data_IF_826985751603
#
_entry.id   IF_826985751603
#
_cell.length_a   1.000
_cell.length_b   1.000
_cell.length_c   1.000
_cell.angle_alpha   90.00
_cell.angle_beta   90.00
_cell.angle_gamma   90.00
#
_symmetry.space_group_name_H-M   'P 1'
#
loop_
_entity.id
_entity.type
_entity.pdbx_description
1 polymer ?
#
# COMPACT_ATOMS: atom_id res chain seq x y z
N UNK A 1 29.58 7.44 3.17
CA UNK A 1 28.20 6.86 2.80
C UNK A 1 27.35 7.14 3.92
N UNK A 2 26.35 8.32 3.75
CA UNK A 2 25.84 9.07 4.89
C UNK A 2 24.76 8.34 5.37
N UNK A 3 24.74 8.63 6.76
CA UNK A 3 23.82 7.72 7.65
C UNK A 3 22.53 7.98 7.47
N UNK A 4 22.01 8.87 7.11
CA UNK A 4 20.75 8.89 6.35
C UNK A 4 20.29 7.47 5.58
N UNK A 5 20.76 6.86 5.05
CA UNK A 5 20.28 5.58 3.68
C UNK A 5 19.78 4.52 4.92
N UNK A 6 19.83 4.31 6.06
CA UNK A 6 20.08 3.59 6.60
C UNK A 6 18.37 3.13 7.16
N UNK A 7 17.61 4.21 7.23
CA UNK A 7 16.13 4.30 7.81
C UNK A 7 15.40 4.34 6.46
N UNK A 8 15.77 4.74 4.97
CA UNK A 8 14.79 5.18 4.14
C UNK A 8 13.29 4.24 3.60
N UNK A 9 13.79 2.99 3.40
CA UNK A 9 12.47 2.11 3.38
C UNK A 9 11.79 2.23 4.92
N UNK A 10 11.85 2.26 5.79
CA UNK A 10 11.07 2.13 7.12
C UNK A 10 10.02 3.32 7.28
N UNK A 11 10.93 4.98 6.93
CA UNK A 11 10.79 6.10 7.08
C UNK A 11 9.28 5.96 6.46
N UNK A 12 9.27 5.32 4.53
CA UNK A 12 8.62 5.69 4.02
C UNK A 12 7.27 4.48 4.16
N UNK A 13 7.32 3.52 5.06
CA UNK A 13 6.68 2.63 5.60
C UNK A 13 6.05 3.29 6.57
N UNK A 14 6.23 4.35 7.37
CA UNK A 14 5.79 4.49 8.35
C UNK A 14 5.29 5.78 7.96
N UNK A 15 5.58 6.79 7.33
CA UNK A 15 4.90 7.70 6.14
C UNK A 15 3.38 7.11 5.94
N UNK A 16 3.63 6.05 4.76
CA UNK A 16 2.46 5.47 4.42
C UNK A 16 1.47 4.88 5.65
N UNK A 17 1.79 4.40 6.71
CA UNK A 17 1.31 4.13 7.57
C UNK A 17 0.77 4.96 8.05
N UNK A 18 1.08 5.85 8.63
CA UNK A 18 0.54 7.50 9.32
C UNK A 18 -0.24 7.74 8.17
N UNK A 19 -0.13 7.93 7.07
CA UNK A 19 -1.25 8.21 6.28
C UNK A 19 -2.24 7.71 5.63
N UNK A 20 -2.37 6.14 6.31
CA UNK A 20 -3.42 5.24 5.86
C UNK A 20 -4.47 5.78 7.37
N UNK A 21 -3.71 6.79 8.16
CA UNK A 21 -4.57 6.92 9.42
C UNK A 21 -5.29 8.35 9.36
N UNK A 22 -4.74 9.29 8.53
CA UNK A 22 -4.78 10.72 8.40
C UNK A 22 -4.93 11.50 7.25
N UNK A 23 -5.69 10.39 6.01
CA UNK A 23 -5.79 10.86 4.73
C UNK A 23 -4.85 11.84 4.28
N UNK A 24 -3.68 11.06 4.05
CA UNK A 24 -2.22 11.80 3.21
C UNK A 24 -2.00 12.51 3.37
N UNK A 25 -2.23 13.54 4.73
CA UNK A 25 -1.87 14.44 5.20
C UNK A 25 -0.18 14.55 5.68
N UNK A 26 0.55 13.36 6.35
CA UNK A 26 2.09 13.75 6.39
C UNK A 26 2.84 13.37 5.54
N UNK A 27 3.72 14.00 5.52
CA UNK A 27 4.70 14.11 4.05
C UNK A 27 5.92 13.92 4.52
N UNK A 28 6.62 14.08 5.76
CA UNK A 28 7.83 13.45 6.18
C UNK A 28 7.75 12.71 7.86
N UNK A 29 8.74 11.77 7.85
CA UNK A 29 8.83 11.10 9.34
C UNK A 29 8.51 12.36 10.41
N UNK A 30 9.09 13.48 10.91
CA UNK A 30 8.88 14.36 11.34
C UNK A 30 7.37 14.87 11.86
N UNK A 31 6.59 14.79 10.45
CA UNK A 31 5.14 15.41 10.67
C UNK A 31 4.40 14.11 11.57
N UNK A 32 4.78 12.42 11.58
CA UNK A 32 3.98 11.64 12.92
C UNK A 32 3.68 12.47 13.72
N UNK A 33 5.33 13.26 14.35
CA UNK A 33 5.09 13.80 15.44
C UNK A 33 4.66 15.07 16.15
N UNK A 34 3.82 15.48 15.26
CA UNK A 34 3.40 17.13 14.94
C UNK A 34 2.08 16.78 15.82
N UNK A 35 1.60 17.84 16.08
CA UNK A 35 -0.06 18.13 16.64
C UNK A 35 -1.02 17.89 15.87
N UNK A 36 -0.83 17.86 14.37
CA UNK A 36 -1.89 17.61 13.49
C UNK A 36 -2.04 16.26 13.37
N UNK A 37 -1.00 15.05 13.04
CA UNK A 37 -1.26 14.01 13.22
C UNK A 37 -1.36 13.55 14.86
N UNK A 38 -0.74 13.79 15.94
CA UNK A 38 -1.07 13.61 17.02
C UNK A 38 -2.23 13.50 17.82
N UNK A 39 -3.16 14.45 17.33
CA UNK A 39 -4.60 15.01 17.36
C UNK A 39 -5.68 13.75 16.92
N UNK A 40 -4.74 13.61 15.90
CA UNK A 40 -6.05 12.12 15.34
C UNK A 40 -5.70 10.99 16.23
N UNK A 41 -4.67 11.03 16.13
CA UNK A 41 -3.72 9.27 16.77
C UNK A 41 -4.18 9.34 18.42
N UNK A 42 -4.25 10.72 19.19
CA UNK A 42 -4.76 10.77 20.31
C UNK A 42 -5.99 9.85 20.73
N UNK A 43 -6.76 11.22 19.71
CA UNK A 43 -8.62 10.87 19.27
C UNK A 43 -8.67 9.18 19.13
N UNK A 44 -8.09 8.97 18.62
CA UNK A 44 -8.29 7.15 17.70
C UNK A 44 -7.75 5.91 18.70
N UNK A 45 -6.70 6.33 19.79
CA UNK A 45 -6.66 5.06 20.62
C UNK A 45 -7.52 5.72 22.00
N UNK A 46 -7.58 6.89 22.56
CA UNK A 46 -8.27 6.90 23.64
C UNK A 46 -9.48 7.74 23.41
N UNK A 47 -9.90 8.40 22.41
CA UNK A 47 -11.35 8.59 22.47
C UNK A 47 -11.41 10.50 22.78
N UNK A 48 -10.35 10.73 23.29
CA UNK A 48 -10.74 11.92 24.38
C UNK A 48 -10.28 12.93 23.13
N UNK A 49 -10.04 14.65 23.08
CA UNK A 49 -9.68 15.73 22.38
C UNK A 49 -8.27 16.00 22.88
N UNK A 50 -7.11 16.38 21.87
CA UNK A 50 -5.69 16.61 22.33
C UNK A 50 -6.04 18.41 21.69
N UNK A 51 -5.29 18.62 22.53
CA UNK A 51 -5.33 20.42 22.55
C UNK A 51 -3.34 20.21 22.78
N UNK A 52 -3.87 21.56 21.52
CA UNK A 52 -2.09 22.14 21.59
C UNK A 52 -1.90 23.01 22.60
N UNK A 53 -0.70 23.06 23.16
CA UNK A 53 -0.21 23.71 24.03
C UNK A 53 0.74 25.12 23.33
N UNK A 54 1.31 24.95 22.17
CA UNK A 54 1.89 25.81 21.09
C UNK A 54 2.93 25.24 21.50
N UNK A 55 3.88 24.53 22.24
CA UNK A 55 4.81 24.00 22.21
C UNK A 55 4.89 22.53 21.43
N UNK A 56 5.69 22.40 20.26
CA UNK A 56 5.71 21.14 19.49
C UNK A 56 6.54 19.92 20.91
N UNK A 57 7.22 20.19 21.55
CA UNK A 57 7.90 19.27 21.96
C UNK A 57 7.00 19.01 23.45
N UNK A 58 6.05 19.85 23.94
CA UNK A 58 5.13 19.56 24.84
C UNK A 58 3.94 19.03 24.49
N UNK A 59 3.65 19.44 23.56
CA UNK A 59 2.47 18.35 22.40
C UNK A 59 3.04 16.87 22.19
N UNK A 60 4.37 16.57 21.82
CA UNK A 60 4.42 15.14 21.73
C UNK A 60 4.76 14.74 23.10
N UNK A 61 4.94 15.26 24.35
CA UNK A 61 5.09 14.63 25.80
C UNK A 61 4.04 14.73 26.36
N UNK A 62 2.77 15.53 26.21
CA UNK A 62 1.61 15.16 26.50
C UNK A 62 0.32 14.33 25.83
N UNK A 63 1.04 14.26 24.12
CA UNK A 63 0.37 12.73 23.38
C UNK A 63 0.60 11.37 23.90
N UNK A 64 2.14 11.14 24.12
CA UNK A 64 2.87 10.11 24.62
C UNK A 64 2.22 9.92 25.79
N UNK A 65 2.01 10.58 27.05
CA UNK A 65 1.16 10.58 28.34
C UNK A 65 -0.38 9.80 27.79
N UNK A 66 -0.74 10.76 27.13
CA UNK A 66 -2.47 10.37 26.79
C UNK A 66 -2.66 9.19 25.87
N UNK A 67 -1.60 8.48 25.52
CA UNK A 67 -1.90 6.94 24.10
C UNK A 67 -1.09 5.63 25.39
N UNK A 68 -0.11 5.90 26.18
CA UNK A 68 0.65 5.58 26.66
C UNK A 68 0.97 5.89 28.53
N UNK A 69 0.28 5.46 29.59
CA UNK A 69 0.75 5.53 30.86
C UNK A 69 2.08 4.73 31.02
N UNK A 70 2.35 4.14 30.37
CA UNK A 70 3.74 3.09 30.60
C UNK A 70 5.24 3.71 30.16
N UNK A 71 6.27 2.72 30.47
CA UNK A 71 7.74 3.07 30.13
C UNK A 71 7.98 3.66 28.62
N UNK A 72 7.23 3.35 27.93
CA UNK A 72 7.44 3.07 26.25
C UNK A 72 8.36 4.09 25.44
N UNK A 73 7.95 5.59 25.95
CA UNK A 73 8.40 6.91 25.72
C UNK A 73 9.70 7.21 26.62
N UNK A 74 9.76 6.20 27.80
CA UNK A 74 11.11 6.67 28.94
C UNK A 74 12.82 7.04 28.57
N UNK A 75 12.74 5.93 27.20
CA UNK A 75 14.46 5.61 26.42
C UNK A 75 14.52 6.88 25.40
N UNK A 76 13.17 7.20 24.99
CA UNK A 76 13.28 8.76 23.98
C UNK A 76 13.90 10.18 24.43
N UNK A 77 15.05 10.16 23.68
CA UNK A 77 15.12 11.74 23.91
C UNK A 77 14.74 12.90 23.00
N UNK A 78 14.25 13.40 23.83
CA UNK A 78 12.98 14.62 23.38
C UNK A 78 13.99 15.14 22.19
N UNK A 79 14.99 16.08 22.75
CA UNK A 79 16.09 16.76 21.88
C UNK A 79 16.41 16.19 20.81
N UNK A 80 16.58 14.94 20.73
CA UNK A 80 16.73 14.04 19.16
C UNK A 80 15.49 14.09 18.66
N UNK A 81 14.33 13.77 19.31
CA UNK A 81 13.15 14.10 18.32
C UNK A 81 13.02 15.77 17.93
N UNK A 82 13.56 16.68 18.34
CA UNK A 82 13.56 18.20 18.59
C UNK A 82 14.32 18.11 17.10
N UNK A 83 15.81 17.41 17.30
CA UNK A 83 16.88 17.52 16.28
C UNK A 83 16.17 16.88 15.06
N UNK A 84 14.97 16.59 14.81
CA UNK A 84 14.75 15.63 13.71
C UNK A 84 15.90 14.37 13.20
N UNK A 85 16.00 13.78 14.84
CA UNK A 85 17.26 12.11 14.42
C UNK A 85 16.39 11.38 14.13
N UNK A 86 16.33 10.94 12.86
CA UNK A 86 15.92 9.64 12.11
C UNK A 86 15.40 8.65 13.04
N UNK A 87 16.23 8.20 13.27
CA UNK A 87 16.29 6.91 14.70
C UNK A 87 15.43 7.42 15.83
N UNK A 88 15.99 8.06 16.41
CA UNK A 88 14.53 8.50 17.62
C UNK A 88 12.99 8.41 17.42
N UNK A 89 13.10 9.54 16.27
CA UNK A 89 11.47 9.54 15.35
C UNK A 89 11.26 8.44 14.77
N UNK A 90 12.06 7.19 14.54
CA UNK A 90 11.30 5.69 13.64
C UNK A 90 11.27 5.01 15.23
N UNK A 91 12.11 5.29 16.22
CA UNK A 91 11.68 4.59 17.17
C UNK A 91 10.66 4.85 18.39
N UNK A 92 10.52 6.29 17.95
CA UNK A 92 8.59 6.76 18.72
C UNK A 92 7.50 6.17 18.38
N UNK A 93 7.84 6.91 16.68
CA UNK A 93 6.99 6.07 15.90
C UNK A 93 5.85 4.36 15.82
N UNK A 94 7.62 3.63 16.04
CA UNK A 94 7.23 2.31 16.56
C UNK A 94 6.29 2.16 17.42
N UNK A 95 6.81 2.60 18.83
CA UNK A 95 5.97 2.87 19.91
C UNK A 95 4.36 2.74 19.41
N UNK A 96 4.10 3.81 18.72
CA UNK A 96 2.68 4.07 18.28
C UNK A 96 2.41 3.47 17.59
N UNK A 97 2.63 2.93 16.63
CA UNK A 97 2.39 1.60 15.90
C UNK A 97 1.79 0.46 16.90
N UNK A 98 2.71 0.04 17.89
CA UNK A 98 2.73 -0.85 19.19
C UNK A 98 0.94 -0.56 19.84
N UNK A 99 1.20 0.50 20.05
CA UNK A 99 0.04 0.95 20.85
C UNK A 99 -1.39 0.63 20.10
N UNK A 100 -0.99 0.93 18.70
CA UNK A 100 -2.41 1.05 17.85
C UNK A 100 -2.48 -0.14 17.84
N UNK A 101 -1.99 -1.51 17.52
CA UNK A 101 -1.90 -2.72 17.56
C UNK A 101 -2.63 -3.48 18.93
N UNK A 102 -2.01 -2.62 20.42
CA UNK A 102 -3.14 -3.51 21.29
C UNK A 102 -4.43 -2.37 21.54
N UNK A 103 -4.88 -1.42 20.91
CA UNK A 103 -5.52 -1.20 21.02
C UNK A 103 -6.95 -1.15 20.05
N UNK A 104 -6.44 -2.36 18.71
CA UNK A 104 -7.39 -2.45 17.61
C UNK A 104 -7.71 -4.27 17.26
N UNK A 105 -6.35 -4.60 17.84
CA UNK A 105 -6.24 -6.30 17.54
C UNK A 105 -7.53 -6.60 18.64
N UNK A 106 -7.64 -8.32 18.00
CA UNK A 106 -8.23 -8.93 19.11
C UNK A 106 -8.00 -9.23 20.40
N UNK A 107 -8.77 -9.85 21.37
CA UNK A 107 -8.94 -10.32 22.66
C UNK A 107 -7.61 -11.17 22.87
N UNK A 108 -7.79 -11.74 21.73
CA UNK A 108 -6.95 -13.37 22.29
C UNK A 108 -5.30 -12.94 22.25
N UNK A 109 -5.14 -11.72 20.82
CA UNK A 109 -3.83 -11.83 20.28
C UNK A 109 -3.51 -10.58 21.09
N UNK A 110 -3.90 -9.36 21.03
CA UNK A 110 -3.34 -7.85 21.25
C UNK A 110 -2.07 -7.82 22.21
N UNK A 111 -2.59 -9.09 23.40
CA UNK A 111 -1.97 -8.76 24.72
C UNK A 111 -0.26 -9.07 24.67
N UNK A 112 -0.19 -10.15 23.44
CA UNK A 112 1.22 -10.65 22.95
C UNK A 112 1.97 -9.77 22.28
N UNK A 113 3.33 -9.70 22.02
CA UNK A 113 3.81 -8.97 21.15
C UNK A 113 4.19 -8.53 19.89
N UNK A 114 3.65 -7.75 19.48
CA UNK A 114 2.67 -7.38 17.91
C UNK A 114 3.68 -8.77 16.63
N UNK A 115 4.98 -8.73 16.98
CA UNK A 115 5.60 -9.64 16.39
C UNK A 115 5.59 -10.87 16.46
N UNK A 116 5.33 -11.02 17.55
CA UNK A 116 4.98 -12.96 18.09
C UNK A 116 3.56 -12.99 17.16
N UNK A 117 2.74 -12.59 17.89
CA UNK A 117 1.46 -12.54 17.33
C UNK A 117 1.57 -13.11 15.88
N UNK A 118 1.97 -11.93 15.26
CA UNK A 118 2.04 -11.57 13.83
C UNK A 118 3.05 -12.85 12.91
N UNK A 119 3.78 -13.48 13.35
CA UNK A 119 4.09 -14.30 13.31
C UNK A 119 3.91 -15.92 13.04
N UNK A 120 2.89 -15.80 14.30
CA UNK A 120 2.12 -17.67 14.91
C UNK A 120 1.08 -17.43 13.95
N UNK A 121 0.45 -15.96 13.22
CA UNK A 121 -0.36 -15.91 11.99
C UNK A 121 -0.05 -16.21 10.92
N UNK A 122 0.73 -15.64 10.46
CA UNK A 122 1.83 -16.17 9.37
C UNK A 122 1.88 -17.23 9.04
N UNK A 123 2.22 -18.14 10.29
CA UNK A 123 3.06 -19.93 10.27
C UNK A 123 1.72 -20.24 10.01
N UNK A 124 0.27 -20.13 11.05
CA UNK A 124 -0.52 -20.94 10.72
C UNK A 124 -1.52 -20.72 9.48
N UNK A 125 -1.84 -19.78 8.78
CA UNK A 125 -2.03 -19.71 7.54
C UNK A 125 -1.48 -20.10 6.37
N UNK A 126 -0.06 -20.12 5.98
CA UNK A 126 0.78 -20.75 5.05
C UNK A 126 1.03 -22.08 5.20
N UNK A 127 0.50 -22.90 6.48
CA UNK A 127 0.86 -24.11 6.75
C UNK A 127 0.45 -25.21 5.31
N UNK A 128 -1.21 -24.88 4.90
CA UNK A 128 -1.43 -25.58 3.96
C UNK A 128 -1.20 -25.71 2.93
N UNK A 129 -0.11 -24.52 2.50
CA UNK A 129 0.38 -24.30 0.94
C UNK A 129 2.22 -24.60 1.38
N UNK A 130 2.51 -25.17 2.17
CA UNK A 130 3.79 -26.05 2.66
C UNK A 130 4.99 -24.61 2.08
N UNK A 131 4.43 -23.29 2.78
CA UNK A 131 5.04 -22.55 2.38
C UNK A 131 5.42 -21.76 3.99
N UNK A 132 6.87 -22.14 4.31
CA UNK A 132 7.83 -21.83 5.70
C UNK A 132 8.06 -20.39 5.62
N UNK A 133 7.64 -20.12 6.77
CA UNK A 133 7.79 -18.40 7.27
C UNK A 133 8.52 -18.60 8.59
N UNK A 134 9.79 -18.18 8.46
CA UNK A 134 10.53 -18.43 9.80
C UNK A 134 11.36 -17.14 10.48
N UNK A 135 11.54 -16.47 8.95
CA UNK A 135 11.49 -14.56 9.50
C UNK A 135 10.93 -13.62 9.10
N UNK A 136 11.06 -12.25 8.81
CA UNK A 136 10.29 -10.48 8.51
C UNK A 136 10.83 -10.73 7.27
N UNK A 137 12.13 -11.43 6.71
CA UNK A 137 12.86 -10.38 5.79
C UNK A 137 12.57 -12.04 4.61
N UNK A 138 14.02 -12.40 5.05
CA UNK A 138 13.68 -13.44 3.66
C UNK A 138 13.01 -14.32 3.23
N UNK A 139 11.87 -15.00 4.13
CA UNK A 139 10.77 -15.86 4.15
C UNK A 139 9.78 -15.31 3.14
N UNK A 140 9.88 -13.66 2.76
CA UNK A 140 9.08 -12.51 2.23
C UNK A 140 9.59 -12.58 0.88
N UNK A 141 10.51 -12.74 0.37
CA UNK A 141 11.30 -12.28 -0.45
C UNK A 141 10.84 -13.13 -2.05
N UNK A 142 10.19 -14.17 -1.69
CA UNK A 142 10.03 -14.99 -2.79
C UNK A 142 8.85 -14.51 -3.14
N UNK A 143 7.60 -14.14 -2.58
CA UNK A 143 6.38 -13.51 -2.19
C UNK A 143 5.53 -14.54 -2.19
N UNK A 144 5.78 -16.32 -2.19
CA UNK A 144 4.77 -17.34 -1.55
C UNK A 144 4.10 -16.53 -0.15
N UNK A 145 4.67 -16.34 0.57
CA UNK A 145 3.75 -16.09 1.89
C UNK A 145 2.72 -15.57 1.97
N UNK A 146 3.06 -14.36 1.05
CA UNK A 146 2.23 -13.52 0.87
C UNK A 146 0.76 -13.79 0.06
N UNK A 147 1.44 -14.34 -0.96
CA UNK A 147 -0.33 -15.13 -2.01
C UNK A 147 -0.87 -16.40 -0.69
N UNK A 148 0.07 -16.86 0.22
CA UNK A 148 -0.27 -18.10 1.04
C UNK A 148 -1.45 -17.63 2.00
N UNK A 149 -1.00 -16.17 2.31
CA UNK A 149 -1.61 -15.64 3.58
C UNK A 149 -3.07 -14.94 3.35
N UNK A 150 -2.79 -14.60 1.66
CA UNK A 150 -4.51 -14.27 0.76
C UNK A 150 -5.43 -15.25 0.67
N UNK A 151 -4.82 -16.55 -0.13
CA UNK A 151 -5.47 -17.91 -0.60
C UNK A 151 -5.94 -18.22 0.63
N UNK A 152 -5.23 -18.52 1.63
CA UNK A 152 -5.70 -18.02 3.18
C UNK A 152 -7.43 -18.20 3.38
N UNK A 153 -7.79 -16.50 3.24
CA UNK A 153 -9.39 -16.37 3.48
C UNK A 153 -9.84 -16.17 2.40
N UNK A 154 -9.14 -16.34 1.00
CA UNK A 154 -10.21 -16.67 -0.45
C UNK A 154 -9.74 -17.65 -0.79
N UNK A 155 -9.51 -19.12 -0.87
CA UNK A 155 -8.85 -20.00 -1.53
C UNK A 155 -9.39 -19.92 -3.44
N UNK A 156 -10.62 -19.21 -3.38
CA UNK A 156 -11.03 -19.13 -5.06
C UNK A 156 -10.11 -17.94 -5.82
N UNK A 157 -10.02 -17.11 -4.61
CA UNK A 157 -8.88 -15.66 -5.80
C UNK A 157 -8.01 -16.43 -7.05
N UNK A 158 -7.32 -17.65 -6.78
CA UNK A 158 -6.27 -18.14 -8.20
C UNK A 158 -6.01 -19.40 -7.50
N UNK A 159 -4.61 -20.18 -7.95
CA UNK A 159 -3.89 -21.05 -7.23
C UNK A 159 -2.65 -20.51 -7.70
N UNK A 160 -1.90 -21.78 -6.37
CA UNK A 160 -0.18 -21.56 -6.00
C UNK A 160 0.40 -22.23 -7.60
N UNK A 161 -0.37 -23.00 -8.26
CA UNK A 161 0.48 -23.26 -9.55
C UNK A 161 0.34 -21.76 -10.71
N UNK A 162 -1.00 -21.00 -10.63
CA UNK A 162 -0.89 -19.70 -11.82
C UNK A 162 0.37 -19.05 -11.74
N UNK A 163 0.93 -18.58 -10.35
CA UNK A 163 2.10 -18.09 -9.84
C UNK A 163 3.57 -18.63 -9.85
N UNK A 164 3.56 -19.97 -9.97
CA UNK A 164 4.39 -20.76 -9.40
C UNK A 164 5.97 -20.23 -10.72
N UNK A 165 4.87 -19.83 -12.19
CA UNK A 165 6.47 -19.56 -13.13
C UNK A 165 6.74 -18.14 -13.06
N UNK A 166 5.69 -17.12 -11.79
CA UNK A 166 6.09 -15.48 -12.26
C UNK A 166 7.88 -15.15 -11.21
N UNK A 167 8.32 -14.36 -11.84
CA UNK A 167 9.33 -13.73 -10.95
C UNK A 167 8.79 -13.06 -9.65
N UNK A 168 9.72 -13.38 -7.73
CA UNK A 168 9.73 -13.00 -7.17
C UNK A 168 8.85 -11.32 -7.00
N UNK A 169 9.47 -10.54 -7.63
CA UNK A 169 8.83 -9.24 -7.50
C UNK A 169 7.20 -9.16 -7.99
N UNK A 170 7.07 -9.81 -9.38
CA UNK A 170 5.85 -9.85 -10.42
C UNK A 170 4.87 -10.48 -9.55
N UNK A 171 4.97 -11.48 -8.43
CA UNK A 171 4.59 -12.38 -7.65
C UNK A 171 3.86 -11.36 -5.83
N UNK A 172 5.07 -10.88 -5.44
CA UNK A 172 5.03 -9.95 -4.58
C UNK A 172 3.62 -8.57 -5.20
N UNK A 173 4.01 -7.98 -6.39
CA UNK A 173 3.45 -7.59 -7.00
C UNK A 173 1.64 -7.82 -7.08
N UNK A 174 1.45 -8.71 -7.41
CA UNK A 174 -0.20 -9.82 -7.88
C UNK A 174 -0.64 -9.39 -6.40
N UNK A 175 0.10 -10.22 -5.35
CA UNK A 175 -0.80 -10.41 -3.90
C UNK A 175 -0.95 -9.04 -3.50
N UNK A 176 0.23 -8.03 -2.97
CA UNK A 176 -0.29 -6.81 -3.01
C UNK A 176 -1.15 -5.91 -3.75
N UNK A 177 -1.40 -5.98 -5.11
CA UNK A 177 -2.31 -5.79 -5.70
C UNK A 177 -3.94 -6.65 -5.28
N UNK A 178 -3.72 -7.73 -4.72
CA UNK A 178 -5.18 -8.21 -4.41
C UNK A 178 -5.42 -7.67 -3.29
N UNK A 179 -4.00 -7.46 -2.62
CA UNK A 179 -4.74 -6.62 -0.86
C UNK A 179 -5.53 -5.72 -0.85
N UNK A 180 -4.74 -4.62 -1.94
CA UNK A 180 -5.33 -3.58 -1.93
C UNK A 180 -6.77 -3.39 -2.72
N UNK A 181 -7.20 -4.50 -3.63
CA UNK A 181 -8.44 -4.11 -4.28
C UNK A 181 -9.37 -5.37 -3.58
N UNK A 182 -9.08 -6.32 -3.19
CA UNK A 182 -10.02 -6.96 -2.62
C UNK A 182 -10.17 -7.12 -0.36
N UNK A 183 -9.49 -6.74 -0.50
CA UNK A 183 -9.12 -5.88 1.26
C UNK A 183 -8.73 -4.89 1.50
N UNK A 184 -8.72 -3.74 0.77
CA UNK A 184 -8.43 -2.50 1.59
C UNK A 184 -7.46 -2.46 2.11
N UNK A 185 -6.41 -3.43 1.90
CA UNK A 185 -5.33 -2.79 2.50
C UNK A 185 -4.50 -2.00 1.95
N UNK A 186 -3.93 -0.95 2.46
CA UNK A 186 -2.73 0.18 1.76
C UNK A 186 -1.35 -0.70 1.92
N UNK A 187 -0.60 0.05 0.61
CA UNK A 187 0.77 -0.41 0.07
C UNK A 187 1.67 0.44 1.04
N UNK A 188 1.66 -0.33 1.80
CA UNK A 188 3.07 0.46 2.72
C UNK A 188 4.49 -0.01 2.33
N UNK A 189 4.52 -0.82 1.90
CA UNK A 189 5.85 -1.37 0.94
C UNK A 189 5.84 -1.55 -0.55
N UNK A 190 6.74 -1.62 -1.24
CA UNK A 190 6.90 -1.64 -3.00
C UNK A 190 7.54 -3.07 -3.09
N UNK A 191 6.85 -3.61 -4.06
CA UNK A 191 7.46 -4.84 -4.41
C UNK A 191 8.94 -4.72 -4.44
N UNK A 192 9.58 -4.11 -4.93
CA UNK A 192 11.05 -4.00 -5.28
C UNK A 192 11.84 -3.91 -3.56
N UNK A 193 11.02 -3.37 -2.37
CA UNK A 193 11.59 -3.25 -1.38
C UNK A 193 11.93 -4.54 -0.35
N UNK A 194 11.13 -5.58 -0.94
CA UNK A 194 11.51 -6.86 -0.32
C UNK A 194 12.88 -7.36 -0.83
N UNK A 195 13.94 -7.30 -2.00
CA UNK A 195 14.68 -7.46 -2.41
C UNK A 195 15.64 -6.80 -1.65
N UNK A 196 15.63 -5.77 -1.24
CA UNK A 196 16.40 -4.59 -0.68
C UNK A 196 17.18 -5.51 0.83
N UNK A 197 18.68 -5.08 0.43
CA UNK A 197 19.25 -5.53 1.89
C UNK A 197 18.73 -3.99 3.24
N UNK A 198 18.41 -3.34 2.33
CA UNK A 198 18.02 -2.18 3.37
C UNK A 198 16.50 -2.25 4.10
N UNK A 199 15.46 -3.99 3.79
CA UNK A 199 14.58 -3.83 4.20
C UNK A 199 14.88 -4.52 5.96
N UNK A 200 14.15 -3.80 6.46
CA UNK A 200 14.35 -4.43 8.34
C UNK A 200 12.37 -4.93 8.67
N UNK A 201 12.97 -5.61 10.09
CA UNK A 201 11.66 -6.31 10.20
C UNK A 201 10.26 -5.58 10.42
N UNK A 202 10.78 -4.56 11.12
CA UNK A 202 9.30 -3.57 11.24
C UNK A 202 9.02 -2.98 10.29
N UNK A 203 9.65 -2.79 9.61
CA UNK A 203 9.12 -2.39 8.08
C UNK A 203 7.47 -3.83 7.58
N UNK A 204 8.44 -4.51 7.95
CA UNK A 204 7.51 -5.93 7.39
C UNK A 204 6.51 -6.29 8.37
N UNK A 205 6.60 -5.79 9.68
CA UNK A 205 5.83 -6.39 10.76
C UNK A 205 4.84 -5.23 10.49
N UNK A 206 4.87 -3.93 10.44
CA UNK A 206 3.79 -2.38 10.07
C UNK A 206 3.44 -3.29 8.88
N UNK A 207 3.47 -3.94 7.94
CA UNK A 207 2.65 -4.14 6.39
C UNK A 207 1.93 -5.11 6.97
N UNK A 208 2.28 -6.51 7.79
CA UNK A 208 1.53 -7.81 7.91
C UNK A 208 0.51 -7.22 9.31
N UNK A 209 0.82 -6.02 10.19
CA UNK A 209 0.08 -5.76 10.85
C UNK A 209 -1.82 -5.31 10.14
N UNK A 210 -1.39 -4.06 9.17
CA UNK A 210 -2.48 -3.86 8.30
C UNK A 210 -3.10 -4.53 7.54
N UNK A 211 -2.04 -5.52 7.09
CA UNK A 211 -2.95 -6.79 6.33
C UNK A 211 -4.09 -7.66 7.35
N UNK A 212 -3.68 -8.05 8.15
CA UNK A 212 -4.20 -8.97 9.56
C UNK A 212 -5.29 -8.09 9.65
N UNK A 213 -5.10 -7.01 9.71
CA UNK A 213 -6.24 -6.04 10.86
C UNK A 213 -7.48 -5.91 9.39
N UNK A 214 -6.85 -5.73 8.18
CA UNK A 214 -8.06 -5.43 6.63
C UNK A 214 -8.98 -7.34 6.67
N UNK A 215 -7.91 -8.25 6.91
CA UNK A 215 -8.21 -9.61 6.62
C UNK A 215 -9.35 -9.61 8.02
N UNK A 216 -9.14 -9.63 9.43
CA UNK A 216 -10.10 -10.10 10.14
C UNK A 216 -11.25 -9.66 10.81
N UNK A 217 -10.65 -8.00 10.48
CA UNK A 217 -12.13 -7.05 9.63
C UNK A 217 -13.07 -7.40 9.53
N UNK A 218 -13.04 -8.09 8.19
CA UNK A 218 -14.19 -8.68 7.76
C UNK A 218 -14.42 -9.96 7.72
N UNK A 219 -13.86 -10.51 8.55
CA UNK A 219 -14.64 -11.76 9.12
C UNK A 219 -15.36 -11.98 10.01
N UNK A 220 -15.35 -10.23 10.92
CA UNK A 220 -16.80 -10.37 11.15
C UNK A 220 -17.56 -9.95 11.22
N UNK A 221 -17.86 -9.42 9.82
CA UNK A 221 -19.21 -9.00 9.12
C UNK A 221 -20.00 -10.15 8.30
N UNK A 222 -21.42 -10.32 9.02
CA UNK A 222 -21.47 -11.32 8.34
C UNK A 222 -21.89 -11.57 7.07
N UNK A 223 -21.42 -12.31 6.35
CA UNK A 223 -21.09 -12.41 4.51
C UNK A 223 -23.06 -12.03 4.10
N UNK A 224 -22.88 -11.04 3.32
CA UNK A 224 -24.37 -11.03 2.76
C UNK A 224 -24.18 -12.07 1.42
N UNK A 225 -24.50 -13.07 1.63
CA UNK A 225 -24.33 -14.02 0.66
C UNK A 225 -24.92 -13.11 -0.83
N UNK A 226 -24.32 -13.15 -1.96
CA UNK A 226 -24.83 -11.98 -2.96
C UNK A 226 -25.25 -13.80 -3.67
N UNK A 227 -26.48 -14.26 -3.50
CA UNK A 227 -27.33 -14.96 -4.31
C UNK A 227 -28.37 -13.95 -4.21
N UNK A 228 -28.68 -14.06 -5.43
CA UNK A 228 -30.52 -12.73 -6.02
C UNK A 228 -30.08 -12.10 -6.57
N UNK A 229 -29.10 -11.38 -7.76
CA UNK A 229 -29.67 -10.44 -8.92
C UNK A 229 -29.46 -11.63 -10.10
N UNK A 230 -30.27 -12.52 -10.43
CA UNK A 230 -31.09 -13.14 -11.79
C UNK A 230 -32.47 -13.66 -11.50
N UNK A 231 -33.12 -13.60 -10.77
CA UNK A 231 -34.23 -13.32 -11.06
C UNK A 231 -35.30 -12.38 -11.01
N UNK A 232 -35.39 -11.80 -12.03
CA UNK A 232 -36.41 -10.33 -11.82
C UNK A 232 -36.30 -9.77 -13.43
N UNK A 233 -36.43 -11.16 -14.13
CA UNK A 233 -36.69 -10.63 -15.76
C UNK A 233 -37.05 -11.90 -15.95
N UNK A 234 -38.65 -12.31 -15.45
CA UNK A 234 -38.97 -13.67 -16.10
C UNK A 234 -40.88 -13.44 -15.73
N UNK A 235 -41.09 -12.09 -14.83
CA UNK A 235 -42.57 -11.65 -15.13
C UNK A 235 -43.51 -10.95 -15.89
N UNK A 236 -42.81 -10.40 -16.80
CA UNK A 236 -43.49 -9.34 -17.70
C UNK A 236 -44.06 -10.05 -18.73
N UNK A 237 -43.99 -11.00 -19.74
CA UNK A 237 -44.00 -11.76 -21.05
C UNK A 237 -45.23 -12.49 -21.19
N UNK A 238 -46.29 -12.46 -20.05
CA UNK A 238 -47.16 -13.37 -20.24
C UNK A 238 -48.73 -12.55 -20.02
N UNK A 239 -48.88 -11.42 -20.93
CA UNK A 239 -50.13 -11.27 -21.45
C UNK A 239 -50.39 -10.29 -22.56
N UNK A 240 -49.90 -11.29 -23.87
CA UNK A 240 -51.23 -10.96 -25.22
C UNK A 240 -50.70 -11.49 -26.56
N UNK A 241 -51.61 -12.89 -26.45
CA UNK A 241 -52.10 -13.25 -27.10
C UNK A 241 -52.44 -13.13 -28.76
N UNK A 242 -51.98 -13.45 -29.36
CA UNK A 242 -52.33 -13.44 -31.08
C UNK A 242 -53.60 -12.87 -31.66
N UNK A 243 -53.47 -12.82 -32.58
CA UNK A 243 -54.14 -13.13 -34.32
C UNK A 243 -53.81 -12.57 -35.18
N UNK A 244 -53.32 -12.50 -36.36
CA UNK A 244 -52.52 -13.22 -37.49
C UNK A 244 -53.41 -12.46 -38.79
N UNK A 245 -52.78 -12.52 -40.22
CA UNK A 245 -51.83 -11.69 -40.61
C UNK A 245 -51.94 -11.26 -42.23
N UNK A 246 -51.51 -10.56 -42.98
CA UNK A 246 -51.23 -10.26 -44.66
C UNK A 246 -52.02 -8.30 -45.02
N UNK A 247 -51.14 -7.97 -46.01
CA UNK A 247 -50.19 -7.90 -46.84
C UNK A 247 -49.92 -7.31 -48.03
N UNK A 248 -48.78 -6.91 -47.97
CA UNK A 248 -48.57 -6.07 -48.83
C UNK A 248 -48.77 -4.25 -48.80
N UNK A 249 -47.72 -3.21 -49.46
CA UNK A 249 -47.19 -2.84 -51.03
C UNK A 249 -45.94 -2.13 -50.26
N UNK A 250 -44.75 -1.87 -51.41
CA UNK A 250 -43.78 -1.11 -51.36
C UNK A 250 -44.19 0.90 -51.72
N UNK A 251 -43.21 1.26 -51.49
CA UNK A 251 -42.74 2.50 -52.54
C UNK A 251 -42.46 4.00 -51.80
N UNK A 252 -41.71 4.91 -52.56
CA UNK A 252 -41.76 6.42 -53.02
C UNK A 252 -40.95 7.54 -51.86
N UNK A 253 -40.27 8.09 -51.69
CA UNK A 253 -40.05 8.94 -52.31
C UNK A 253 -40.04 9.98 -52.90
N UNK A 254 -39.75 11.13 -52.33
CA UNK A 254 -39.61 12.82 -52.53
C UNK A 254 -39.21 13.66 -51.12
N UNK A 255 -38.21 14.53 -51.28
CA UNK A 255 -37.63 15.80 -51.81
C UNK A 255 -38.80 16.81 -51.79
N UNK A 256 -38.12 17.61 -50.50
CA UNK A 256 -38.38 19.67 -51.20
C UNK A 256 -38.16 20.00 -49.68
N UNK A 257 -36.91 20.82 -49.30
CA UNK A 257 -36.64 22.08 -49.83
C UNK A 257 -37.25 23.38 -49.72
N UNK A 258 -36.68 24.14 -49.06
CA UNK A 258 -37.15 25.85 -49.01
C UNK A 258 -37.30 26.18 -47.35
N UNK A 259 -36.82 27.31 -46.49
CA UNK A 259 -36.01 28.61 -47.01
C UNK A 259 -35.61 28.88 -46.13
N UNK A 260 -34.27 29.85 -46.44
CA UNK A 260 -33.83 31.52 -45.54
C UNK A 260 -33.98 31.94 -44.20
N UNK A 261 -33.54 32.91 -43.70
CA UNK A 261 -32.74 33.47 -43.77
C UNK A 261 -31.69 34.37 -43.50
N UNK A 262 -30.36 34.39 -43.54
CA UNK A 262 -29.33 35.12 -43.70
C UNK A 262 -29.54 36.36 -42.53
N UNK A 263 -28.34 36.36 -41.70
CA UNK A 263 -27.64 37.43 -41.89
C UNK A 263 -26.07 37.34 -40.83
N UNK A 264 -25.07 37.46 -41.52
CA UNK A 264 -24.04 38.87 -41.39
C UNK A 264 -23.67 39.08 -40.31
N UNK A 265 -22.15 39.19 -40.80
CA UNK A 265 -21.32 40.52 -39.69
C UNK A 265 -20.00 39.62 -39.30
N UNK A 266 -19.24 39.49 -40.57
CA UNK A 266 -18.17 40.47 -40.66
C UNK A 266 -16.72 40.45 -39.88
N UNK A 267 -15.86 40.04 -40.03
CA UNK A 267 -14.61 40.57 -39.93
C UNK A 267 -13.48 40.72 -38.97
N UNK A 268 -12.30 40.58 -38.43
CA UNK A 268 -11.30 40.59 -39.02
C UNK A 268 -10.37 40.21 -38.22
N UNK A 269 -8.68 39.92 -38.46
CA UNK A 269 -7.55 40.11 -38.27
C UNK A 269 -6.76 39.62 -38.17
N UNK A 270 -5.77 38.95 -38.79
CA UNK A 270 -4.33 38.70 -38.89
C UNK A 270 -3.20 38.89 -37.66
N UNK A 271 -2.45 38.12 -37.02
CA UNK A 271 -1.13 38.90 -37.02
C UNK A 271 -0.18 37.43 -36.99
N UNK A 272 0.63 37.16 -37.58
CA UNK A 272 1.75 36.48 -37.89
C UNK A 272 3.15 36.53 -36.88
N UNK A 273 3.90 35.86 -36.45
CA UNK A 273 5.15 36.01 -35.94
C UNK A 273 5.28 34.91 -35.18
N UNK A 274 6.20 34.25 -35.58
CA UNK A 274 7.23 33.87 -36.27
C UNK A 274 8.52 32.46 -35.77
N UNK A 275 8.55 31.54 -36.67
CA UNK A 275 10.09 30.54 -36.68
C UNK A 275 10.37 30.56 -35.41
N UNK A 276 11.35 29.19 -35.58
CA UNK A 276 11.60 27.99 -36.39
C UNK A 276 12.85 26.91 -35.37
N UNK A 277 12.06 25.91 -35.66
CA UNK A 277 13.27 24.86 -35.79
C UNK A 277 14.84 25.23 -35.19
N UNK A 278 15.00 23.71 -34.08
CA UNK A 278 16.30 23.06 -34.43
C UNK A 278 16.34 22.13 -33.80
N UNK A 279 16.03 20.81 -34.15
CA UNK A 279 16.84 19.93 -33.55
C UNK A 279 18.27 18.97 -33.72
N UNK A 280 18.99 18.76 -32.57
CA UNK A 280 20.29 17.98 -32.65
C UNK A 280 20.58 16.83 -31.95
N UNK A 281 20.70 15.75 -32.34
CA UNK A 281 20.92 14.47 -31.69
C UNK A 281 22.66 14.26 -31.40
N UNK A 282 23.12 13.50 -30.88
CA UNK A 282 24.53 13.67 -31.10
C UNK A 282 24.72 12.15 -30.17
N UNK A 283 24.76 11.01 -30.98
CA UNK A 283 25.43 9.25 -30.39
C UNK A 283 26.66 9.23 -29.46
N UNK A 284 26.93 7.85 -28.21
CA UNK A 284 28.15 7.07 -28.52
C UNK A 284 29.43 7.16 -28.43
N UNK A 285 29.61 6.98 -27.45
CA UNK A 285 31.40 7.05 -27.61
C UNK A 285 31.37 6.28 -25.84
N UNK A 286 31.73 4.78 -25.96
CA UNK A 286 32.87 4.04 -25.81
C UNK A 286 34.19 3.63 -24.36
N UNK A 287 34.23 2.39 -24.37
CA UNK A 287 34.73 2.21 -22.66
C UNK A 287 36.23 2.15 -23.03
N UNK A 288 36.95 2.21 -21.90
CA UNK A 288 38.52 1.10 -21.89
C UNK A 288 38.74 -0.08 -20.86
N UNK A 289 39.36 -0.94 -21.58
CA UNK A 289 39.34 -2.59 -20.73
C UNK A 289 39.87 -2.21 -19.33
N UNK A 290 40.19 -3.38 -18.53
CA UNK A 290 40.64 -4.06 -17.69
C UNK A 290 41.91 -4.52 -17.77
N UNK A 291 43.15 -4.85 -17.07
CA UNK A 291 44.13 -5.77 -16.97
C UNK A 291 43.94 -6.86 -15.70
N UNK A 292 44.26 -7.75 -16.29
CA UNK A 292 44.29 -9.70 -15.76
C UNK A 292 45.47 -9.94 -15.24
N UNK A 293 45.89 -10.38 -14.25
CA UNK A 293 46.47 -11.73 -14.09
C UNK A 293 47.39 -11.39 -12.27
N UNK A 294 47.32 -12.25 -11.62
CA UNK A 294 47.86 -12.95 -11.00
C UNK A 294 47.73 -14.07 -10.19
N UNK A 295 47.28 -15.33 -10.09
CA UNK A 295 47.56 -16.62 -9.24
C UNK A 295 48.67 -16.44 -8.32
N UNK A 296 49.21 -16.71 -7.27
CA UNK A 296 49.95 -17.31 -6.10
C UNK A 296 48.99 -17.38 -4.94
N UNK A 297 50.14 -18.95 -5.18
CA UNK A 297 49.50 -20.29 -3.87
C UNK A 297 50.00 -20.11 -2.50
N UNK A 298 49.33 -21.37 -1.91
CA UNK A 298 50.32 -21.83 -0.66
C UNK A 298 50.04 -20.37 0.90
N UNK A 299 49.76 -20.90 2.02
CA UNK A 299 50.43 -22.09 2.58
C UNK A 299 49.39 -21.95 3.86
N UNK A 300 49.26 -23.51 4.53
CA UNK A 300 48.17 -23.40 6.05
C UNK A 300 49.42 -22.75 7.32
N UNK A 301 48.35 -22.31 8.69
CA UNK A 301 49.09 -22.67 9.47
C UNK A 301 48.43 -22.91 10.66
N UNK A 302 48.31 -24.46 10.93
CA UNK A 302 48.21 -25.02 12.60
C UNK A 302 49.13 -24.06 13.31
N UNK A 303 48.34 -23.58 14.25
CA UNK A 303 49.17 -23.74 15.50
C UNK A 303 48.23 -23.33 17.16
N UNK A 304 48.24 -24.65 17.53
CA UNK A 304 48.02 -25.25 19.03
C UNK A 304 47.34 -24.11 19.44
#
# INVERSE_FOLDING_TARGET
MHSYDRYEIQEAVFVRWANSLADGTVRELSDILDTKFLSIFVKLITGDSFVSSGSRLQDIQNAFRLVDNGERFNQISMNEIADGNPRAICFAVWQLIQIFWKRFAPADVRDQKLAEALKDWCVERAQRFQVQISDFISSWRDGYALNAILLSYNPELFSMNQICDMRAVDRIEYAMSLAEHHVNTPRLLQPKDFSSERLDMKSVVCYLMVLYLSLTNKESSPQESHSSEQQQIESLESSKSSQSPMIINQKDIAISDSQSTADSGALSGETAQNEAEYSTSKSFEQFPSAPSSRRQSQQAVDVS
#
